data_IF_397734183887
#
_entry.id   IF_397734183887
#
_cell.length_a   1.000
_cell.length_b   1.000
_cell.length_c   1.000
_cell.angle_alpha   90.00
_cell.angle_beta   90.00
_cell.angle_gamma   90.00
#
_symmetry.space_group_name_H-M   'P 1'
#
loop_
_entity.id
_entity.type
_entity.pdbx_description
1 polymer ?
#
# COMPACT_ATOMS: atom_id res chain seq x y z
N UNK A 1 27.29 3.59 -12.23
CA UNK A 1 26.12 3.05 -11.86
C UNK A 1 26.22 1.49 -12.14
N UNK A 2 27.11 0.72 -11.82
CA UNK A 2 26.94 -0.50 -11.40
C UNK A 2 26.83 -1.59 -10.05
N UNK A 3 27.02 -0.51 -8.76
CA UNK A 3 26.97 -1.08 -7.45
C UNK A 3 25.57 -0.31 -6.62
N UNK A 4 25.00 0.45 -7.30
CA UNK A 4 23.78 0.93 -6.60
C UNK A 4 23.14 1.66 -7.84
N UNK A 5 21.56 1.90 -7.91
CA UNK A 5 20.76 2.31 -8.81
C UNK A 5 19.54 2.48 -7.77
N UNK A 6 18.83 3.93 -8.28
CA UNK A 6 17.72 3.94 -7.73
C UNK A 6 16.23 2.78 -7.93
N UNK A 7 15.37 2.38 -6.87
CA UNK A 7 14.41 1.43 -7.02
C UNK A 7 13.03 2.00 -7.15
N UNK A 8 12.16 1.24 -7.74
CA UNK A 8 10.86 1.39 -7.57
C UNK A 8 10.34 1.02 -6.24
N UNK A 9 8.91 1.18 -6.04
CA UNK A 9 8.75 0.67 -4.79
C UNK A 9 9.54 0.92 -3.60
N UNK A 10 9.96 2.07 -3.26
CA UNK A 10 11.05 2.48 -1.75
C UNK A 10 10.03 3.88 -1.45
N UNK A 11 10.24 3.53 -0.12
CA UNK A 11 9.63 5.05 0.34
C UNK A 11 10.46 5.53 1.79
N UNK A 12 10.21 6.24 2.16
CA UNK A 12 11.38 6.93 3.44
C UNK A 12 9.94 7.92 4.16
N UNK A 13 10.39 7.49 5.48
CA UNK A 13 9.88 8.40 6.49
C UNK A 13 10.65 8.50 7.74
N UNK A 14 10.19 9.69 8.72
CA UNK A 14 10.55 9.94 10.30
C UNK A 14 10.27 8.60 11.01
N UNK A 15 11.43 8.67 11.69
CA UNK A 15 10.55 7.16 12.47
C UNK A 15 10.69 7.76 13.72
N UNK A 16 9.54 6.93 14.57
CA UNK A 16 8.89 7.77 15.82
C UNK A 16 9.29 6.29 16.86
N UNK A 17 9.38 6.19 18.27
CA UNK A 17 9.60 4.86 19.05
C UNK A 17 7.76 5.13 19.39
N UNK A 18 7.45 3.39 19.31
CA UNK A 18 6.06 2.69 19.44
C UNK A 18 6.37 1.21 20.48
N UNK A 19 6.36 1.49 21.93
CA UNK A 19 6.38 0.67 22.69
C UNK A 19 5.66 -0.70 22.76
N UNK A 20 4.49 -0.54 22.00
CA UNK A 20 3.39 -1.57 21.77
C UNK A 20 3.55 -2.76 20.27
N UNK A 21 4.80 -2.59 19.60
CA UNK A 21 5.11 -3.31 18.49
C UNK A 21 5.58 -4.64 19.59
N UNK A 22 5.42 -5.57 18.55
CA UNK A 22 6.47 -6.86 19.03
C UNK A 22 7.67 -6.58 18.09
N UNK A 23 8.73 -7.74 18.33
CA UNK A 23 10.32 -7.54 17.71
C UNK A 23 10.02 -7.31 16.23
N UNK A 24 9.37 -8.10 15.67
CA UNK A 24 9.06 -8.48 14.35
C UNK A 24 8.45 -7.36 13.47
N UNK A 25 7.36 -6.45 14.32
CA UNK A 25 6.47 -5.69 13.38
C UNK A 25 6.74 -4.22 13.59
N UNK A 26 6.65 -3.75 12.41
CA UNK A 26 7.20 -1.97 12.30
C UNK A 26 6.15 -1.37 11.72
N UNK A 27 5.32 0.20 12.52
CA UNK A 27 4.09 0.68 11.77
C UNK A 27 4.76 1.50 10.64
N UNK A 28 3.89 1.16 9.40
CA UNK A 28 4.13 2.34 8.26
C UNK A 28 2.95 2.94 8.13
N UNK A 29 3.28 4.45 7.77
CA UNK A 29 1.98 5.44 7.50
C UNK A 29 0.65 4.57 6.62
N UNK A 30 0.01 4.45 6.79
CA UNK A 30 -1.01 3.91 5.73
C UNK A 30 -1.05 4.73 4.37
N UNK A 31 -0.75 5.98 4.08
CA UNK A 31 -0.51 6.68 2.51
C UNK A 31 0.78 6.03 2.07
N UNK A 32 1.85 5.94 2.85
CA UNK A 32 2.60 5.08 2.21
C UNK A 32 2.70 3.03 1.87
N UNK A 33 2.09 2.88 2.96
CA UNK A 33 1.85 1.30 2.12
C UNK A 33 0.80 1.15 0.72
N UNK A 34 -0.10 2.61 0.87
CA UNK A 34 -0.82 2.15 -0.58
C UNK A 34 -0.37 2.67 -1.59
N UNK A 35 0.60 3.22 -1.53
CA UNK A 35 1.57 3.70 -2.50
C UNK A 35 2.86 2.26 -2.81
N UNK A 36 3.04 1.73 -1.83
CA UNK A 36 3.91 1.24 -1.92
C UNK A 36 3.50 -0.61 -2.49
N UNK A 37 2.09 -0.70 -2.18
CA UNK A 37 1.12 -1.93 -2.83
C UNK A 37 0.56 -1.63 -3.74
N UNK A 38 0.58 -0.68 -4.24
CA UNK A 38 -0.53 0.00 -5.07
C UNK A 38 -1.15 -0.88 -6.29
N UNK A 39 -0.25 -1.91 -6.96
CA UNK A 39 -0.41 -2.49 -7.75
C UNK A 39 -1.59 -3.73 -7.30
N UNK A 40 -0.81 -4.35 -5.74
CA UNK A 40 -1.36 -5.39 -4.95
C UNK A 40 -3.34 -5.02 -5.45
N UNK A 41 -3.17 -3.83 -4.33
CA UNK A 41 -4.32 -3.41 -4.01
C UNK A 41 -5.01 -3.19 -5.34
N UNK A 42 -4.84 -3.11 -6.19
CA UNK A 42 -6.00 -2.89 -7.81
C UNK A 42 -6.27 -4.10 -8.38
N UNK A 43 -5.31 -4.77 -7.93
CA UNK A 43 -5.85 -6.26 -8.32
C UNK A 43 -6.72 -6.60 -7.75
N UNK A 44 -6.83 -6.91 -6.25
CA UNK A 44 -7.61 -7.26 -5.62
C UNK A 44 -9.10 -6.45 -5.61
N UNK A 45 -9.22 -5.57 -6.06
CA UNK A 45 -10.46 -4.40 -6.28
C UNK A 45 -10.62 -5.23 -6.99
N UNK A 46 -10.14 -5.24 -7.99
CA UNK A 46 -10.72 -6.02 -9.24
C UNK A 46 -11.23 -7.34 -9.23
N UNK A 47 -10.43 -8.32 -8.58
CA UNK A 47 -10.41 -9.63 -8.26
C UNK A 47 -12.12 -9.63 -7.06
N UNK A 48 -12.00 -8.66 -6.07
CA UNK A 48 -13.56 -9.12 -5.58
C UNK A 48 -14.86 -8.32 -5.88
N UNK A 49 -14.67 -7.89 -7.25
CA UNK A 49 -15.71 -7.00 -7.92
C UNK A 49 -15.88 -5.72 -7.80
N UNK A 50 -15.09 -4.97 -6.85
CA UNK A 50 -15.34 -3.62 -6.32
C UNK A 50 -14.29 -2.73 -7.42
N UNK A 51 -13.82 -2.92 -8.45
CA UNK A 51 -13.50 -2.11 -9.22
C UNK A 51 -14.02 -3.07 -10.85
N UNK A 52 -14.78 -2.53 -11.87
CA UNK A 52 -14.77 -3.36 -12.88
C UNK A 52 -13.51 -3.54 -13.59
N UNK A 53 -12.49 -2.47 -13.34
CA UNK A 53 -11.40 -3.04 -14.48
C UNK A 53 -10.15 -1.90 -13.54
N UNK A 54 -9.15 -2.48 -14.33
CA UNK A 54 -7.98 -1.67 -13.71
C UNK A 54 -8.14 0.20 -13.71
N UNK A 55 -8.49 0.05 -14.90
CA UNK A 55 -8.73 1.47 -14.69
C UNK A 55 -9.69 2.57 -13.41
N UNK A 56 -10.83 1.69 -13.01
CA UNK A 56 -11.57 1.98 -12.23
C UNK A 56 -11.10 1.81 -10.63
N UNK A 57 -10.29 0.49 -10.61
CA UNK A 57 -9.81 0.53 -9.44
C UNK A 57 -8.30 1.56 -9.13
N UNK A 58 -7.62 2.04 -10.23
CA UNK A 58 -6.85 3.10 -10.14
C UNK A 58 -7.45 4.18 -9.70
N UNK A 59 -8.60 4.85 -9.98
CA UNK A 59 -9.79 6.02 -9.59
C UNK A 59 -9.97 6.00 -7.80
N UNK A 60 -10.29 4.91 -7.94
CA UNK A 60 -10.75 4.94 -6.04
C UNK A 60 -9.73 4.54 -4.91
N UNK A 61 -8.50 4.54 -5.96
CA UNK A 61 -7.22 4.36 -5.01
C UNK A 61 -6.70 5.76 -5.11
N UNK A 62 -6.85 7.13 -6.12
CA UNK A 62 -6.60 8.37 -6.02
C UNK A 62 -7.46 8.92 -5.55
N UNK A 63 -8.81 8.54 -5.16
CA UNK A 63 -9.73 9.29 -4.85
C UNK A 63 -9.65 8.98 -3.09
N UNK A 64 -9.30 7.99 -3.02
CA UNK A 64 -9.17 7.53 -1.00
C UNK A 64 -10.33 6.80 -1.11
N UNK A 65 -11.55 6.04 -1.84
CA UNK A 65 -12.32 5.59 -1.20
C UNK A 65 -12.63 5.01 -0.21
N UNK A 66 -13.63 4.50 0.76
CA UNK A 66 -13.36 4.14 1.96
C UNK A 66 -13.11 2.99 2.26
N UNK A 67 -13.63 2.22 1.28
CA UNK A 67 -13.55 0.72 0.67
C UNK A 67 -11.86 0.01 -0.03
N UNK A 68 -11.02 0.67 -0.10
CA UNK A 68 -9.43 0.73 -0.40
C UNK A 68 -8.57 0.28 0.81
N UNK A 69 -9.35 0.82 2.27
CA UNK A 69 -8.29 0.67 3.36
C UNK A 69 -8.37 -0.79 3.68
N UNK A 70 -9.89 -1.33 3.85
CA UNK A 70 -10.01 -2.49 4.09
C UNK A 70 -8.92 -3.91 3.40
N UNK A 71 -9.02 -3.52 2.22
CA UNK A 71 -8.33 -4.25 1.32
C UNK A 71 -7.00 -4.00 1.66
N UNK A 72 -6.08 -2.98 2.01
CA UNK A 72 -5.30 -2.65 2.09
C UNK A 72 -4.83 -3.84 3.02
N UNK A 73 -5.40 -3.01 4.40
CA UNK A 73 -5.04 -4.44 5.97
C UNK A 73 -5.44 -6.13 4.84
N UNK A 74 -6.17 -6.55 4.02
CA UNK A 74 -6.13 -7.49 3.73
C UNK A 74 -4.93 -7.79 2.85
N UNK A 75 -4.27 -7.08 2.20
CA UNK A 75 -2.83 -7.03 1.60
C UNK A 75 -2.08 -7.31 2.24
N UNK A 76 -1.59 -6.78 3.35
CA UNK A 76 -0.48 -6.41 4.46
C UNK A 76 -0.67 -7.69 5.24
N UNK A 77 -1.44 -8.08 4.93
CA UNK A 77 -1.43 -9.27 6.58
C UNK A 77 -0.38 -10.12 6.53
#
# INVERSE_FOLDING_TARGET
>A
NLLGKRVDYSGRSVIDVSPKLKFYQCGVPRPMALELFKPFVMHELVKRGLASNIKNAKRKIDREDDDIWDILEDVIK
#
